data_IF_552467563877
#
_entry.id   IF_552467563877
#
_cell.length_a   1.000
_cell.length_b   1.000
_cell.length_c   1.000
_cell.angle_alpha   90.00
_cell.angle_beta   90.00
_cell.angle_gamma   90.00
#
_symmetry.space_group_name_H-M   'P 1'
#
loop_
_entity.id
_entity.type
_entity.pdbx_description
1 polymer ?
#
# COMPACT_ATOMS: atom_id res chain seq x y z
N UNK A 1 -22.45 17.73 7.14
CA UNK A 1 -22.43 16.04 7.32
C UNK A 1 -21.14 16.42 8.39
N UNK A 2 -21.53 15.41 9.65
CA UNK A 2 -20.69 14.60 10.46
C UNK A 2 -19.45 14.20 10.36
N UNK A 3 -18.49 13.69 10.42
CA UNK A 3 -17.53 12.63 9.72
C UNK A 3 -17.97 11.43 10.46
N UNK A 4 -18.16 10.73 9.85
CA UNK A 4 -18.42 8.84 10.37
C UNK A 4 -17.23 8.41 11.03
N UNK A 5 -17.28 8.43 12.30
CA UNK A 5 -16.38 7.78 12.75
C UNK A 5 -15.53 6.54 11.90
N UNK A 6 -14.44 6.32 11.75
CA UNK A 6 -13.47 5.47 11.32
C UNK A 6 -14.47 3.62 10.93
N UNK A 7 -14.99 3.70 10.18
CA UNK A 7 -15.33 1.86 10.76
C UNK A 7 -14.44 0.75 10.78
N UNK A 8 -13.39 1.27 9.96
CA UNK A 8 -12.22 0.01 9.89
C UNK A 8 -11.12 0.22 10.50
N UNK A 9 -10.35 -0.85 10.93
CA UNK A 9 -9.39 -1.48 12.00
C UNK A 9 -8.09 -0.99 10.49
N UNK A 10 -8.31 -0.16 9.74
CA UNK A 10 -7.21 0.15 8.41
C UNK A 10 -6.12 1.42 9.15
N UNK A 11 -4.77 0.75 9.05
CA UNK A 11 -3.49 1.33 9.39
C UNK A 11 -3.32 2.23 7.76
N UNK A 12 -2.82 3.45 8.19
CA UNK A 12 -2.34 4.07 6.63
C UNK A 12 -0.92 5.01 6.95
N UNK A 13 -0.03 5.02 5.86
CA UNK A 13 1.04 5.38 5.81
C UNK A 13 1.33 6.17 4.62
N UNK A 14 2.43 6.89 4.72
CA UNK A 14 2.85 7.56 3.27
C UNK A 14 4.36 7.53 2.92
N UNK A 15 4.56 6.57 2.71
CA UNK A 15 6.02 6.37 2.01
C UNK A 15 6.59 6.74 0.74
N UNK A 16 7.88 7.33 0.90
CA UNK A 16 8.78 7.20 -0.55
C UNK A 16 9.41 6.11 -1.12
N UNK A 17 9.44 5.91 -2.05
CA UNK A 17 10.00 4.79 -2.82
C UNK A 17 11.37 5.41 -2.79
N UNK A 18 12.44 4.49 -2.44
CA UNK A 18 13.77 4.84 -2.62
C UNK A 18 14.36 4.22 -4.12
N UNK A 19 15.52 4.33 -4.10
CA UNK A 19 16.14 3.87 -5.84
C UNK A 19 16.28 2.44 -5.51
N UNK A 20 16.26 1.24 -4.65
CA UNK A 20 16.29 -0.06 -4.74
C UNK A 20 14.83 -0.31 -4.56
N UNK A 21 13.75 0.13 -4.46
CA UNK A 21 12.79 -0.31 -4.23
C UNK A 21 11.95 -0.39 -2.81
N UNK A 22 12.64 0.00 -1.26
CA UNK A 22 12.28 -0.17 -0.32
C UNK A 22 11.18 1.66 0.03
N UNK A 23 10.39 0.59 1.04
CA UNK A 23 9.35 1.35 1.44
C UNK A 23 9.59 1.24 3.34
N UNK A 24 10.27 2.31 3.52
CA UNK A 24 10.52 2.82 4.95
C UNK A 24 9.34 3.09 5.82
N UNK A 25 8.11 2.31 6.04
CA UNK A 25 7.09 3.03 6.52
C UNK A 25 7.13 1.58 7.91
N UNK A 26 7.69 1.52 9.02
CA UNK A 26 8.10 1.04 9.83
C UNK A 26 6.86 0.58 11.30
N UNK A 27 5.61 1.85 10.67
CA UNK A 27 4.68 1.80 11.90
C UNK A 27 3.57 0.79 10.98
N UNK A 28 3.13 1.04 9.84
CA UNK A 28 2.27 0.10 9.11
C UNK A 28 3.15 -1.31 9.30
N UNK A 29 3.99 -1.82 9.34
CA UNK A 29 4.79 -2.58 8.80
C UNK A 29 4.83 -3.53 10.29
N UNK A 30 5.01 -2.95 11.71
CA UNK A 30 4.41 -2.85 12.61
C UNK A 30 3.15 -3.73 13.28
N UNK A 31 2.49 -2.80 12.81
CA UNK A 31 1.12 -2.75 12.66
C UNK A 31 0.25 -4.15 12.35
N UNK A 32 1.59 -4.75 11.59
CA UNK A 32 0.74 -5.83 10.43
C UNK A 32 1.55 -7.11 11.59
N UNK A 33 2.37 -7.29 12.71
CA UNK A 33 2.52 -7.76 13.38
C UNK A 33 4.12 -8.40 12.38
N UNK A 34 4.50 -7.95 11.46
CA UNK A 34 5.77 -8.04 10.37
C UNK A 34 7.03 -7.94 11.26
N UNK A 35 7.87 -8.46 11.44
CA UNK A 35 8.88 -8.83 11.85
C UNK A 35 10.14 -8.88 10.22
N UNK A 36 11.45 -8.47 11.00
CA UNK A 36 12.41 -9.46 10.00
C UNK A 36 12.59 -10.55 9.91
N UNK A 37 12.50 -11.39 8.57
CA UNK A 37 12.38 -12.53 7.67
C UNK A 37 10.64 -12.64 7.94
N UNK A 38 10.29 -12.10 8.18
CA UNK A 38 8.45 -12.28 8.01
C UNK A 38 8.59 -12.50 5.96
N UNK A 39 8.04 -13.96 5.96
CA UNK A 39 8.03 -14.25 4.76
C UNK A 39 6.58 -13.45 4.03
N UNK A 40 6.62 -12.94 2.62
CA UNK A 40 5.75 -12.48 2.33
C UNK A 40 5.14 -12.99 0.47
N UNK A 41 4.12 -13.00 0.03
CA UNK A 41 3.53 -12.70 -0.80
C UNK A 41 3.59 -10.80 -1.42
N UNK A 42 4.29 -11.11 -2.79
CA UNK A 42 4.07 -9.57 -3.28
C UNK A 42 3.53 -9.99 -4.41
N UNK A 43 2.39 -9.48 -5.25
CA UNK A 43 1.92 -9.34 -6.43
C UNK A 43 1.69 -7.90 -6.92
N UNK A 44 1.20 -7.57 -7.94
CA UNK A 44 0.48 -6.37 -8.64
C UNK A 44 -0.96 -6.90 -9.12
N UNK A 45 -2.13 -5.64 -8.95
CA UNK A 45 -3.32 -6.29 -8.89
C UNK A 45 -3.75 -5.19 -9.44
N UNK A 46 -4.26 -5.02 -10.49
CA UNK A 46 -5.29 -3.57 -10.98
C UNK A 46 -4.36 -2.37 -11.00
N UNK A 47 -3.39 -2.02 -10.85
CA UNK A 47 -2.43 -0.77 -11.04
C UNK A 47 -1.89 -0.86 -8.86
N UNK A 48 -2.54 -1.95 -8.39
CA UNK A 48 -2.05 -1.71 -6.54
C UNK A 48 -1.12 -2.96 -6.75
N UNK A 49 -0.65 -2.40 -5.64
CA UNK A 49 0.34 -3.70 -5.14
C UNK A 49 -0.44 -4.84 -3.76
N UNK A 50 -0.43 -5.52 -3.68
CA UNK A 50 -0.76 -6.71 -2.47
C UNK A 50 0.00 -7.64 -2.11
N UNK A 51 0.80 -7.32 -0.97
CA UNK A 51 1.38 -7.83 0.09
C UNK A 51 0.52 -8.53 0.85
N UNK A 52 1.05 -9.78 1.30
CA UNK A 52 0.20 -10.68 2.25
C UNK A 52 1.59 -11.55 2.79
N UNK A 53 1.22 -12.23 3.96
CA UNK A 53 1.89 -13.24 4.67
C UNK A 53 1.42 -14.60 3.81
N UNK A 54 2.79 -14.93 3.43
CA UNK A 54 2.92 -16.44 2.92
C UNK A 54 4.03 -17.07 3.40
N UNK A 55 3.67 -18.52 4.13
CA UNK A 55 5.12 -19.18 4.43
C UNK A 55 6.07 -19.93 3.81
N UNK A 56 5.56 -19.75 2.61
CA UNK A 56 6.29 -20.11 1.28
C UNK A 56 6.87 -19.26 0.46
N UNK A 57 6.37 -17.50 0.65
CA UNK A 57 6.57 -16.54 0.06
C UNK A 57 8.35 -16.60 -0.41
N UNK A 58 8.50 -15.73 -1.31
CA UNK A 58 10.18 -15.94 -1.85
C UNK A 58 10.46 -14.14 -1.32
N UNK A 59 9.25 -13.20 -1.01
CA UNK A 59 10.03 -11.96 -0.54
C UNK A 59 10.23 -11.48 1.10
N UNK A 60 10.76 -11.47 1.81
CA UNK A 60 10.47 -11.65 3.26
C UNK A 60 10.78 -9.61 3.71
N UNK A 61 10.67 -9.47 4.84
CA UNK A 61 10.63 -8.14 5.41
C UNK A 61 12.45 -8.32 5.84
N UNK A 62 13.15 -7.01 5.68
CA UNK A 62 14.24 -6.84 5.36
C UNK A 62 14.83 -6.84 7.16
N UNK A 63 16.04 -6.95 7.92
CA UNK A 63 16.95 -7.04 8.97
C UNK A 63 16.52 -5.87 9.79
N UNK A 64 16.14 -4.57 8.61
CA UNK A 64 15.66 -2.93 8.93
C UNK A 64 14.20 -3.13 9.60
N UNK A 65 13.79 -3.97 8.98
CA UNK A 65 11.87 -3.75 9.24
C UNK A 65 11.22 -2.80 7.96
N UNK A 66 12.32 -3.09 6.94
CA UNK A 66 11.88 -1.99 5.30
C UNK A 66 10.78 -3.61 4.50
N UNK A 67 9.81 -3.06 3.78
CA UNK A 67 9.57 -3.76 2.67
C UNK A 67 10.02 -3.69 1.24
N UNK A 68 10.43 -4.31 0.63
CA UNK A 68 11.26 -4.44 -0.29
C UNK A 68 10.43 -4.61 -1.65
N UNK A 69 10.18 -4.10 -2.49
CA UNK A 69 9.48 -3.97 -4.00
C UNK A 69 10.06 -4.49 -4.90
N UNK A 70 9.83 -6.20 -5.45
CA UNK A 70 10.20 -6.75 -6.81
C UNK A 70 10.35 -5.56 -7.83
N UNK A 71 11.31 -5.15 -8.33
CA UNK A 71 11.43 -4.95 -9.62
C UNK A 71 10.40 -4.85 -10.78
N UNK A 72 10.00 -5.84 -11.06
CA UNK A 72 8.77 -6.29 -12.27
C UNK A 72 7.30 -5.59 -11.23
N UNK A 73 7.15 -5.68 -10.20
CA UNK A 73 5.79 -5.37 -9.58
C UNK A 73 5.99 -3.85 -9.58
N UNK A 74 7.33 -2.78 -9.36
CA UNK A 74 7.47 -1.42 -9.19
C UNK A 74 6.89 -0.87 -10.76
N UNK A 75 7.78 -1.67 -12.66
CA UNK A 75 8.14 -1.55 -13.16
C UNK A 75 6.32 -1.66 -14.06
N UNK A 76 5.12 -2.28 -13.56
CA UNK A 76 3.48 -2.63 -13.47
C UNK A 76 3.15 -1.85 -13.08
N UNK A 77 3.50 -1.08 -12.12
CA UNK A 77 2.73 -0.14 -11.52
C UNK A 77 3.21 1.68 -12.32
N UNK A 78 4.64 1.72 -12.85
CA UNK A 78 5.05 2.74 -13.33
C UNK A 78 5.60 3.52 -12.03
N UNK A 79 6.22 3.05 -11.11
CA UNK A 79 6.77 3.66 -9.82
C UNK A 79 8.39 3.89 -10.28
N UNK A 80 8.72 4.82 -9.77
CA UNK A 80 10.06 5.67 -10.03
C UNK A 80 10.34 5.92 -8.07
N UNK A 81 11.51 6.44 -8.33
CA UNK A 81 12.70 6.36 -6.93
C UNK A 81 11.84 7.81 -6.32
N UNK A 82 11.21 8.25 -5.57
CA UNK A 82 11.11 9.69 -4.79
C UNK A 82 9.45 9.24 -4.79
N UNK A 83 8.73 8.70 -5.75
CA UNK A 83 7.04 8.37 -6.08
C UNK A 83 6.74 7.86 -4.27
N UNK A 84 5.89 8.96 -3.99
CA UNK A 84 5.51 8.66 -2.76
C UNK A 84 4.21 7.76 -2.67
N UNK A 85 3.60 6.56 -2.26
CA UNK A 85 2.73 5.34 -2.34
C UNK A 85 1.96 5.68 -1.04
N UNK A 86 0.56 5.52 -1.03
CA UNK A 86 -0.13 5.51 0.19
C UNK A 86 -0.19 3.85 0.76
N UNK A 87 0.07 3.60 1.88
CA UNK A 87 0.26 2.09 2.77
C UNK A 87 -1.27 2.02 3.23
N UNK A 88 -2.11 0.46 2.96
CA UNK A 88 -3.40 1.01 3.48
C UNK A 88 -3.08 -0.85 3.99
N UNK A 89 -3.22 -0.82 5.42
CA UNK A 89 -2.59 -2.32 5.95
C UNK A 89 -4.18 -2.68 6.65
N UNK A 90 -4.37 -3.59 6.36
CA UNK A 90 -5.13 -4.57 7.60
C UNK A 90 -5.03 -5.61 8.30
N UNK A 91 -4.69 -5.02 9.48
CA UNK A 91 -3.99 -6.11 10.41
C UNK A 91 -4.83 -7.48 10.78
N UNK A 92 -6.16 -7.16 10.48
CA UNK A 92 -7.37 -8.45 10.86
C UNK A 92 -7.30 -9.24 9.71
N UNK A 93 -6.33 -8.84 8.17
CA UNK A 93 -6.39 -9.92 7.12
C UNK A 93 -5.18 -9.74 6.98
N UNK A 94 -3.79 -9.60 7.68
CA UNK A 94 -2.31 -9.69 7.31
C UNK A 94 -2.08 -9.08 5.84
N UNK A 95 -2.96 -8.20 5.65
CA UNK A 95 -2.97 -7.37 3.79
C UNK A 95 -2.26 -6.20 4.68
N UNK A 96 -1.65 -5.83 3.58
CA UNK A 96 -1.09 -4.49 3.15
C UNK A 96 -0.87 -4.14 1.60
N UNK A 97 -1.91 -2.87 1.38
CA UNK A 97 -2.12 -2.61 -0.18
C UNK A 97 -1.59 -1.48 0.22
N UNK A 98 -0.45 -1.28 -1.12
CA UNK A 98 0.19 -0.63 -1.63
C UNK A 98 -0.22 0.04 -2.54
N UNK A 99 -0.71 2.08 -2.44
CA UNK A 99 -1.50 2.69 -3.86
C UNK A 99 -0.52 3.32 -4.53
N UNK A 100 0.05 3.01 -5.34
CA UNK A 100 0.84 4.17 -6.52
C UNK A 100 0.28 5.59 -6.54
N UNK A 101 0.87 6.61 -7.33
CA UNK A 101 0.20 7.66 -7.64
C UNK A 101 -0.85 7.86 -8.39
N UNK A 102 -0.25 7.14 -9.33
CA UNK A 102 -1.59 6.89 -10.57
C UNK A 102 -2.61 6.18 -10.09
N UNK A 103 -3.00 5.08 -9.27
CA UNK A 103 -3.79 4.41 -8.58
C UNK A 103 -4.92 5.29 -7.84
N UNK A 104 -3.85 6.46 -6.75
CA UNK A 104 -4.66 7.51 -6.01
C UNK A 104 -5.16 8.67 -6.57
N UNK A 105 -4.33 8.68 -7.67
CA UNK A 105 -5.32 9.64 -8.27
C UNK A 105 -6.38 9.34 -8.81
N UNK A 106 -6.47 8.02 -10.00
CA UNK A 106 -7.86 7.90 -10.52
C UNK A 106 -8.77 7.44 -8.79
N UNK A 107 -8.51 6.93 -7.77
CA UNK A 107 -9.21 6.89 -6.80
C UNK A 107 -9.74 8.34 -6.32
N UNK A 108 -9.34 9.20 -6.39
CA UNK A 108 -9.49 10.64 -5.76
C UNK A 108 -10.68 11.45 -6.68
N UNK A 109 -9.93 11.08 -8.17
CA UNK A 109 -11.02 11.68 -9.46
C UNK A 109 -12.09 11.35 -9.64
N UNK A 110 -12.51 9.70 -9.05
CA UNK A 110 -13.57 9.38 -8.99
C UNK A 110 -14.20 9.65 -7.79
N UNK A 111 -13.90 10.30 -6.61
CA UNK A 111 -14.53 10.59 -5.54
C UNK A 111 -15.02 11.81 -5.43
N UNK A 112 -14.03 12.79 -6.79
CA UNK A 112 -14.82 14.36 -7.15
C UNK A 112 -15.64 14.19 -7.94
N UNK A 113 -15.80 13.18 -9.14
CA UNK A 113 -16.37 13.19 -10.13
C UNK A 113 -18.22 12.85 -8.92
N UNK A 114 -18.14 11.85 -8.11
CA UNK A 114 -19.29 11.59 -7.80
C UNK A 114 -20.01 12.86 -6.54
N UNK A 115 -18.59 13.43 -5.95
CA UNK A 115 -19.16 15.11 -5.30
C UNK A 115 -19.69 15.93 -6.14
N UNK A 116 -18.95 15.92 -7.26
CA UNK A 116 -19.18 17.09 -8.23
C UNK A 116 -20.37 17.04 -8.97
N UNK A 117 -20.41 15.31 -9.27
CA UNK A 117 -21.64 14.97 -10.47
C UNK A 117 -23.32 14.97 -9.51
N UNK A 118 -23.01 14.55 -7.78
CA UNK A 118 -24.34 14.73 -6.68
C UNK A 118 -25.44 15.90 -6.84
N UNK A 119 -25.22 17.25 -7.78
CA UNK A 119 -26.12 18.47 -8.35
C UNK A 119 -26.95 17.70 -9.83
N UNK A 120 -27.20 16.79 -9.28
CA UNK A 120 -28.55 16.00 -10.29
C UNK A 120 -29.47 15.55 -9.68
N UNK A 121 -30.37 15.94 -8.77
CA UNK A 121 -31.79 15.68 -9.19
C UNK A 121 -32.68 16.46 -7.43
#
# INVERSE_FOLDING_TARGET
MLPTPRAGTLVYGLAAIDNSGRIADRTVIRALGWGPGTRLHIREASGVIVVRLDRQGVFTVTGQGHLHLPAAVRHLCGLTAGDRVLLAANPADGLLVVHPPAALDAMVVAVHADLLGGGRA
#
